data_IF_098817190604
#
_entry.id   IF_098817190604
#
_cell.length_a   1.000
_cell.length_b   1.000
_cell.length_c   1.000
_cell.angle_alpha   90.00
_cell.angle_beta   90.00
_cell.angle_gamma   90.00
#
_symmetry.space_group_name_H-M   'P 1'
#
loop_
_entity.id
_entity.type
_entity.pdbx_description
1 polymer ?
#
# COMPACT_ATOMS: atom_id res chain seq x y z
N UNK A 1 -11.86 -7.96 -11.69
CA UNK A 1 -10.97 -9.04 -12.03
C UNK A 1 -9.97 -8.82 -10.62
N UNK A 2 -9.92 -10.77 -10.80
CA UNK A 2 -8.67 -10.67 -9.88
C UNK A 2 -7.02 -10.33 -9.73
N UNK A 3 -7.15 -9.40 -9.54
CA UNK A 3 -6.14 -8.57 -9.72
C UNK A 3 -4.57 -8.66 -9.41
N UNK A 4 -4.79 -9.89 -8.26
CA UNK A 4 -3.97 -10.85 -7.71
C UNK A 4 -2.96 -11.70 -8.84
N UNK A 5 -4.05 -12.08 -10.04
CA UNK A 5 -3.20 -12.86 -10.89
C UNK A 5 -2.45 -11.97 -11.94
N UNK A 6 -2.23 -10.38 -11.90
CA UNK A 6 -2.12 -9.84 -12.54
C UNK A 6 -0.88 -9.03 -12.16
N UNK A 7 -0.15 -9.18 -10.85
CA UNK A 7 0.62 -9.08 -10.10
C UNK A 7 1.92 -9.89 -10.32
N UNK A 8 2.97 -9.09 -10.11
CA UNK A 8 4.23 -9.31 -10.41
C UNK A 8 4.68 -10.39 -8.88
N UNK A 9 5.64 -11.25 -8.44
CA UNK A 9 6.78 -11.56 -7.52
C UNK A 9 6.84 -10.11 -6.44
N UNK A 10 7.16 -8.99 -7.29
CA UNK A 10 8.08 -7.95 -6.94
C UNK A 10 6.73 -6.95 -6.30
N UNK A 11 5.62 -7.01 -7.39
CA UNK A 11 4.15 -6.33 -6.80
C UNK A 11 3.69 -6.55 -5.12
N UNK A 12 3.53 -8.07 -5.49
CA UNK A 12 3.29 -8.63 -4.28
C UNK A 12 3.90 -8.63 -2.82
N UNK A 13 5.98 -8.55 -3.11
CA UNK A 13 6.71 -8.07 -1.87
C UNK A 13 6.74 -7.20 -1.60
N UNK A 14 6.45 -6.00 -2.61
CA UNK A 14 6.15 -4.32 -1.72
C UNK A 14 4.79 -4.09 -1.41
N UNK A 15 3.60 -5.00 -1.32
CA UNK A 15 2.29 -4.94 -0.84
C UNK A 15 2.60 -5.45 0.62
N UNK A 16 3.50 -6.56 1.08
CA UNK A 16 3.81 -7.26 2.09
C UNK A 16 4.11 -5.80 2.97
N UNK A 17 5.81 -5.58 2.52
CA UNK A 17 6.51 -4.21 3.17
C UNK A 17 5.33 -3.39 3.26
N UNK A 18 4.47 -3.11 2.62
CA UNK A 18 3.08 -2.03 2.86
C UNK A 18 2.38 -2.09 4.08
N UNK A 19 2.04 -3.24 3.57
CA UNK A 19 1.19 -4.17 5.50
C UNK A 19 1.61 -4.14 6.42
N UNK A 20 3.76 -4.82 6.43
CA UNK A 20 4.06 -4.52 7.12
C UNK A 20 4.86 -3.04 8.28
N UNK A 21 4.80 -2.57 6.82
CA UNK A 21 5.04 -1.11 7.71
C UNK A 21 4.41 -0.28 8.30
N UNK A 22 2.76 -0.35 7.48
CA UNK A 22 1.53 0.35 8.31
C UNK A 22 1.45 -0.20 9.57
N UNK A 23 1.53 -1.65 10.25
CA UNK A 23 1.26 -2.27 11.05
C UNK A 23 2.30 -2.06 11.92
N UNK A 24 3.92 -2.11 11.80
CA UNK A 24 4.69 -1.88 12.63
C UNK A 24 5.11 -0.81 12.37
N UNK A 25 5.52 -0.33 11.48
CA UNK A 25 6.42 1.54 11.65
C UNK A 25 5.75 2.18 12.23
N UNK A 26 6.27 2.95 12.28
CA UNK A 26 6.00 4.68 12.90
C UNK A 26 5.02 5.18 12.17
N UNK A 27 4.38 5.08 11.08
CA UNK A 27 4.01 6.18 9.79
C UNK A 27 2.71 6.61 10.24
N UNK A 28 1.96 5.59 11.09
CA UNK A 28 0.41 6.01 11.55
C UNK A 28 0.20 6.20 12.74
N UNK A 29 -0.06 7.11 13.55
CA UNK A 29 -0.68 7.23 15.18
C UNK A 29 -1.90 6.22 15.14
N UNK A 30 -1.79 5.82 16.67
CA UNK A 30 -3.14 4.91 16.87
C UNK A 30 -4.07 5.63 17.06
N UNK A 31 -4.43 6.74 16.57
CA UNK A 31 -5.54 7.83 16.90
C UNK A 31 -6.33 8.02 15.54
N UNK A 32 -5.65 7.77 14.83
CA UNK A 32 -6.20 8.22 13.51
C UNK A 32 -5.88 6.91 12.33
N UNK A 33 -5.28 5.57 12.88
CA UNK A 33 -4.98 4.86 12.34
C UNK A 33 -6.12 4.10 11.31
N UNK A 34 -7.30 3.99 12.38
CA UNK A 34 -8.86 3.44 11.99
C UNK A 34 -9.66 4.55 10.49
N UNK A 35 -8.70 5.83 10.84
CA UNK A 35 -9.56 6.92 9.97
C UNK A 35 -8.65 6.75 8.54
N UNK A 36 -7.53 6.18 8.16
CA UNK A 36 -6.67 6.18 7.50
C UNK A 36 -7.00 5.15 6.67
N UNK A 37 -6.83 3.78 7.42
CA UNK A 37 -6.96 2.54 6.77
C UNK A 37 -8.18 1.86 6.68
N UNK A 38 -8.91 2.36 7.63
CA UNK A 38 -10.69 2.14 7.47
C UNK A 38 -10.78 0.45 8.39
N UNK A 39 -9.83 0.33 9.28
CA UNK A 39 -9.59 -0.89 9.37
C UNK A 39 -8.87 -0.62 10.88
N UNK A 40 -8.77 -1.56 11.99
CA UNK A 40 -7.72 -1.44 13.40
C UNK A 40 -6.61 -1.94 12.73
N UNK A 41 -5.59 -1.75 13.69
CA UNK A 41 -4.17 -2.01 13.72
C UNK A 41 -3.98 -3.64 13.65
N UNK A 42 -4.88 -3.98 14.66
CA UNK A 42 -5.20 -6.11 14.75
C UNK A 42 -6.01 -6.46 13.89
N UNK A 43 -6.99 -5.75 12.82
CA UNK A 43 -7.47 -6.11 11.47
C UNK A 43 -6.53 -6.14 10.67
N UNK A 44 -5.97 -4.85 10.54
CA UNK A 44 -4.94 -4.83 9.39
C UNK A 44 -3.67 -6.25 9.49
N UNK A 45 -2.81 -6.49 10.77
CA UNK A 45 -2.09 -7.34 11.13
C UNK A 45 -2.46 -8.49 10.96
N UNK A 46 -4.00 -9.06 11.08
CA UNK A 46 -4.55 -10.44 10.53
C UNK A 46 -4.34 -10.37 8.81
N UNK A 47 -4.39 -9.62 8.49
CA UNK A 47 -4.41 -9.59 6.69
C UNK A 47 -3.09 -9.87 6.52
N UNK A 48 -2.42 -8.64 7.03
CA UNK A 48 -0.55 -8.62 6.40
C UNK A 48 -0.01 -10.28 6.96
N UNK A 49 -0.54 -10.90 7.91
CA UNK A 49 -0.25 -12.18 8.49
C UNK A 49 -0.35 -13.56 7.33
N UNK A 50 -1.68 -13.25 6.54
CA UNK A 50 -2.55 -14.16 5.59
C UNK A 50 -2.20 -13.64 4.27
N UNK A 51 -1.55 -12.30 3.83
CA UNK A 51 -1.03 -12.26 2.49
C UNK A 51 0.11 -13.26 2.17
N UNK A 52 -0.06 -13.70 0.65
CA UNK A 52 -0.68 -12.75 0.03
C UNK A 52 -2.63 -13.51 -0.13
N UNK A 53 -2.56 -14.70 0.58
CA UNK A 53 -3.63 -15.55 0.68
C UNK A 53 -5.01 -14.98 1.55
N UNK A 54 -5.00 -14.26 2.18
CA UNK A 54 -6.11 -13.15 3.16
C UNK A 54 -7.43 -13.75 2.06
N UNK A 55 -8.54 -14.75 3.44
CA UNK A 55 -9.45 -15.41 2.71
C UNK A 55 -10.21 -13.95 2.25
N UNK A 56 -10.27 -12.93 2.71
CA UNK A 56 -11.77 -12.13 3.03
C UNK A 56 -11.17 -10.88 1.88
N UNK A 57 -11.67 -10.97 0.56
CA UNK A 57 -10.96 -9.95 -0.57
C UNK A 57 -11.78 -8.68 -0.52
N UNK A 58 -12.31 -8.14 0.23
CA UNK A 58 -13.37 -6.70 0.36
C UNK A 58 -12.05 -6.35 1.54
N UNK A 59 -11.97 -6.68 2.90
CA UNK A 59 -10.71 -6.62 3.65
C UNK A 59 -9.43 -6.39 3.00
N UNK A 60 -9.09 -7.56 2.42
CA UNK A 60 -7.61 -7.35 1.78
C UNK A 60 -7.55 -6.06 0.78
N UNK A 61 -8.70 -6.08 -0.52
CA UNK A 61 -8.71 -4.91 -1.25
C UNK A 61 -8.68 -3.58 -0.25
N UNK A 62 -9.55 -3.12 0.84
CA UNK A 62 -9.27 -2.02 1.46
C UNK A 62 -7.59 -2.19 2.17
N UNK A 63 -7.29 -3.02 3.01
CA UNK A 63 -5.81 -3.10 3.85
C UNK A 63 -4.88 -2.54 2.46
N UNK A 64 -4.48 -3.04 1.47
CA UNK A 64 -3.69 -2.81 0.69
C UNK A 64 -3.74 -1.68 -0.61
N UNK A 65 -4.62 -1.05 -0.67
CA UNK A 65 -5.45 -0.01 -1.16
C UNK A 65 -4.87 1.14 -0.40
N UNK A 66 -5.12 1.05 0.88
CA UNK A 66 -5.48 2.11 2.01
C UNK A 66 -3.63 2.33 2.53
N UNK A 67 -2.97 0.86 3.05
CA UNK A 67 -1.43 1.00 2.72
C UNK A 67 -0.66 1.68 1.90
N UNK A 68 -1.00 1.25 0.48
CA UNK A 68 -0.27 1.87 -0.64
C UNK A 68 -0.50 3.32 -0.41
N UNK A 69 -2.01 3.82 -0.81
CA UNK A 69 -1.67 5.41 -0.31
C UNK A 69 -1.47 6.08 0.20
N UNK A 70 -1.82 5.68 1.62
CA UNK A 70 -1.59 6.55 2.63
C UNK A 70 0.52 6.49 2.67
N UNK A 71 0.72 5.41 2.75
CA UNK A 71 2.63 5.25 2.77
C UNK A 71 3.16 6.62 1.70
N UNK A 72 2.28 6.65 0.55
CA UNK A 72 2.94 7.57 -0.48
C UNK A 72 2.58 8.97 -0.33
N UNK A 73 1.14 9.18 0.39
CA UNK A 73 0.54 9.77 0.60
C UNK A 73 0.06 10.95 2.10
N UNK A 74 0.79 10.26 2.66
CA UNK A 74 -0.45 10.96 4.23
C UNK A 74 0.98 11.51 4.73
N UNK A 75 1.13 12.76 5.14
CA UNK A 75 2.68 13.22 5.74
C UNK A 75 3.12 13.23 7.06
N UNK A 76 3.47 11.65 6.76
CA UNK A 76 4.05 10.82 8.09
C UNK A 76 5.38 11.45 8.27
N UNK A 77 5.94 11.82 7.72
CA UNK A 77 7.76 12.27 7.95
C UNK A 77 8.82 11.85 8.06
N UNK A 78 8.40 10.12 7.24
CA UNK A 78 9.62 9.42 7.75
C UNK A 78 10.55 9.25 6.20
N UNK A 79 10.21 10.10 5.05
CA UNK A 79 11.06 9.87 3.79
C UNK A 79 12.05 9.59 3.63
N UNK A 80 12.65 10.40 4.81
CA UNK A 80 14.47 10.17 4.82
C UNK A 80 14.59 8.52 5.49
N UNK A 81 14.00 8.25 6.33
CA UNK A 81 14.01 6.62 6.63
C UNK A 81 13.17 5.84 5.99
N UNK A 82 13.22 5.41 4.31
CA UNK A 82 12.25 4.52 3.89
C UNK A 82 13.08 3.83 3.93
N UNK A 83 14.11 3.41 3.06
CA UNK A 83 15.04 2.69 2.91
C UNK A 83 15.05 1.32 4.45
N UNK A 84 14.74 1.58 5.36
CA UNK A 84 14.69 1.27 6.56
C UNK A 84 13.08 0.11 7.12
N UNK A 85 12.06 0.09 5.75
CA UNK A 85 11.34 -0.08 6.12
C UNK A 85 10.59 -0.69 4.40
N UNK A 86 11.16 -0.05 3.29
CA UNK A 86 11.02 -0.43 2.46
C UNK A 86 12.20 -0.98 1.47
N UNK A 87 12.29 -2.18 0.50
CA UNK A 87 13.21 -2.39 -0.60
C UNK A 87 13.29 -1.98 -1.81
N UNK A 88 11.82 -1.27 -1.88
CA UNK A 88 11.49 -0.34 -3.31
C UNK A 88 11.87 1.14 -2.86
N UNK A 89 11.95 2.05 -4.01
CA UNK A 89 12.03 3.60 -3.76
C UNK A 89 10.60 3.87 -3.48
N UNK A 90 10.12 4.90 -3.71
CA UNK A 90 9.18 5.58 -3.64
C UNK A 90 8.15 5.70 -4.90
N UNK A 91 8.81 5.72 -5.70
CA UNK A 91 8.71 5.63 -7.15
C UNK A 91 8.52 4.18 -7.88
N UNK A 92 9.24 3.59 -7.68
CA UNK A 92 8.77 1.92 -7.63
C UNK A 92 7.36 1.48 -7.21
N UNK A 93 7.80 1.74 -5.79
CA UNK A 93 6.13 1.53 -5.12
C UNK A 93 4.53 2.59 -5.46
N UNK A 94 5.07 3.71 -6.30
CA UNK A 94 3.80 4.73 -6.90
C UNK A 94 2.96 3.84 -8.25
N UNK A 95 4.24 2.62 -8.96
CA UNK A 95 3.20 2.30 -10.17
C UNK A 95 2.22 0.46 -9.40
N UNK A 96 2.58 0.24 -7.92
CA UNK A 96 1.74 -0.50 -7.62
C UNK A 96 0.22 -0.34 -7.54
N UNK A 97 0.04 0.97 -7.38
CA UNK A 97 -1.41 0.98 -6.77
C UNK A 97 -2.63 1.05 -7.95
N UNK A 98 -1.71 1.78 -8.89
CA UNK A 98 -2.46 1.68 -10.43
C UNK A 98 -2.72 -0.25 -10.97
N UNK A 99 -1.40 -0.77 -11.11
CA UNK A 99 -1.15 -2.69 -11.02
C UNK A 99 -2.78 -3.24 -10.36
N UNK A 100 -2.67 -2.84 -8.72
CA UNK A 100 -3.60 -3.51 -8.04
C UNK A 100 -5.07 -3.50 -8.10
N UNK A 101 -5.40 -1.95 -8.29
CA UNK A 101 -6.53 -1.69 -9.30
C UNK A 101 -6.94 -2.01 -10.41
N UNK A 102 -6.34 -2.72 -11.17
CA UNK A 102 -6.41 -2.86 -12.55
C UNK A 102 -6.40 -1.94 -13.22
N UNK A 103 -5.92 -0.55 -13.36
CA UNK A 103 -6.27 0.53 -13.81
C UNK A 103 -5.05 0.33 -15.18
N UNK A 104 -5.54 -0.42 -16.29
CA UNK A 104 -5.21 -0.44 -17.26
C UNK A 104 -4.61 0.63 -18.10
N UNK A 105 -4.71 1.76 -17.67
CA UNK A 105 -4.72 3.15 -18.15
C UNK A 105 -3.44 3.71 -17.24
N UNK A 106 -2.89 3.07 -17.05
CA UNK A 106 -1.41 3.44 -16.06
C UNK A 106 -0.50 4.31 -17.58
N UNK A 107 -0.44 5.38 -17.55
CA UNK A 107 0.56 5.84 -18.37
C UNK A 107 2.15 5.88 -17.52
N UNK A 108 3.06 5.12 -18.03
CA UNK A 108 4.24 4.83 -17.24
C UNK A 108 5.01 6.45 -17.06
N UNK A 109 4.30 7.47 -18.30
CA UNK A 109 4.90 8.44 -17.41
C UNK A 109 4.48 9.48 -16.12
N UNK A 110 5.23 9.78 -15.56
CA UNK A 110 4.98 10.50 -14.13
C UNK A 110 4.03 11.66 -14.15
N UNK A 111 3.00 11.72 -15.15
CA UNK A 111 2.10 12.88 -15.00
C UNK A 111 0.81 11.85 -14.39
N UNK A 112 0.68 10.71 -14.09
CA UNK A 112 -0.71 10.44 -13.33
C UNK A 112 -0.59 10.54 -12.00
N UNK A 113 0.69 10.73 -10.96
CA UNK A 113 0.60 11.22 -9.62
C UNK A 113 0.59 12.64 -9.07
N UNK A 114 1.26 13.17 -10.42
CA UNK A 114 1.31 15.05 -10.13
C UNK A 114 0.07 15.54 -10.51
N UNK A 115 -0.67 15.31 -11.52
CA UNK A 115 -1.76 15.95 -12.44
C UNK A 115 -3.13 15.88 -11.33
N UNK A 116 -2.81 14.98 -10.40
CA UNK A 116 -4.21 14.56 -9.25
C UNK A 116 -4.16 15.59 -7.82
N UNK A 117 -2.71 16.68 -8.19
CA UNK A 117 -2.14 17.00 -6.79
C UNK A 117 -2.47 18.57 -7.31
N UNK A 118 -3.26 18.77 -8.40
CA UNK A 118 -3.39 19.96 -8.87
C UNK A 118 -5.06 20.28 -9.29
#
# INVERSE_FOLDING_TARGET
>A
MDAMRAMSARDLQIIQECLDAAVHGPFFEDWEFHTLMGLTRDELAVVARSWPHADDPDKRHLAVNNALNNLLGHPHGYERRWHEFFSSTPEEMADVPARWRGDAAFDTSGKGTYDRLL
#
